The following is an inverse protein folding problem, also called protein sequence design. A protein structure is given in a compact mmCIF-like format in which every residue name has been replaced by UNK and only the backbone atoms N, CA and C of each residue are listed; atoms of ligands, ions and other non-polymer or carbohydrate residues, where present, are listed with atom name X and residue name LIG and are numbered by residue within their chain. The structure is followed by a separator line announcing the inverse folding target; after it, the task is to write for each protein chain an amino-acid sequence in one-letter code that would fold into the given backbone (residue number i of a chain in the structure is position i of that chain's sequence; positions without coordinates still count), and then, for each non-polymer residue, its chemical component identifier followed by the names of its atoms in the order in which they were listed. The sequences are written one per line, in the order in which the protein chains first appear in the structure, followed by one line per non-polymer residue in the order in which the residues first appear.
data_IF_672310106697
#
_entry.id   IF_672310106697
#
_cell.length_a   1.000
_cell.length_b   1.000
_cell.length_c   1.000
_cell.angle_alpha   90.00
_cell.angle_beta   90.00
_cell.angle_gamma   90.00
#
_symmetry.space_group_name_H-M   'P 1'
#
loop_
_entity.id
_entity.type
_entity.pdbx_description
1 polymer ?
#
# COMPACT_ATOMS: atom_id res chain seq x y z
N UNK A 1 -10.79 10.91 -11.30
CA UNK A 1 -9.57 11.05 -10.19
C UNK A 1 -10.56 10.61 -9.15
N UNK A 2 -9.90 9.45 -8.27
CA UNK A 2 -10.43 8.82 -7.18
C UNK A 2 -10.10 9.44 -6.07
N UNK A 3 -11.18 9.28 -5.15
CA UNK A 3 -11.36 9.75 -3.77
C UNK A 3 -11.68 8.19 -2.99
N UNK A 4 -10.83 8.33 -1.87
CA UNK A 4 -11.63 7.25 -0.79
C UNK A 4 -11.75 7.98 0.39
N UNK A 5 -12.87 8.49 0.78
CA UNK A 5 -12.95 8.99 2.20
C UNK A 5 -12.26 8.22 3.54
N UNK A 6 -12.01 8.98 4.67
CA UNK A 6 -11.80 8.62 5.74
C UNK A 6 -12.94 8.89 6.79
N UNK A 7 -13.40 7.65 7.47
CA UNK A 7 -14.22 7.76 8.42
C UNK A 7 -13.67 8.99 9.03
N UNK A 8 -14.98 9.44 10.26
CA UNK A 8 -14.10 10.19 11.33
C UNK A 8 -13.18 10.01 12.04
N UNK A 9 -12.06 10.72 12.03
CA UNK A 9 -10.55 10.37 12.92
C UNK A 9 -10.85 11.10 13.75
N UNK A 10 -10.53 10.32 15.00
CA UNK A 10 -9.57 11.48 15.94
C UNK A 10 -8.32 11.07 16.85
N UNK A 11 -8.13 12.20 16.80
CA UNK A 11 -6.47 12.81 16.99
C UNK A 11 -5.67 11.85 18.34
N UNK A 12 -4.46 11.18 18.23
CA UNK A 12 -4.07 10.72 19.45
C UNK A 12 -2.63 10.29 19.30
N UNK A 13 -1.90 10.71 20.43
CA UNK A 13 -0.44 10.11 20.78
C UNK A 13 -0.43 8.81 20.94
N UNK A 14 0.97 8.56 20.13
CA UNK A 14 1.17 7.13 20.52
C UNK A 14 2.18 6.71 21.55
N UNK A 15 1.67 5.69 22.38
CA UNK A 15 2.42 5.79 23.20
C UNK A 15 3.65 4.58 23.04
N UNK A 16 2.84 3.03 22.53
CA UNK A 16 3.48 1.94 22.29
C UNK A 16 2.87 1.20 21.83
N UNK A 17 4.03 -0.22 21.10
CA UNK A 17 3.45 -0.80 19.93
C UNK A 17 3.40 -2.34 20.48
N UNK A 18 3.12 -2.94 21.77
CA UNK A 18 2.92 -4.22 22.61
C UNK A 18 3.33 -5.15 21.66
N UNK A 19 2.58 -5.02 20.27
CA UNK A 19 2.93 -6.53 19.39
C UNK A 19 2.27 -5.74 18.23
N UNK A 20 2.44 -7.03 16.83
CA UNK A 20 2.36 -6.14 15.42
C UNK A 20 0.72 -5.52 15.09
N UNK A 21 0.25 -5.77 15.86
CA UNK A 21 -1.02 -5.55 15.39
C UNK A 21 -2.07 -4.80 16.87
N UNK A 22 -1.40 -4.32 17.79
CA UNK A 22 -1.65 -3.49 18.23
C UNK A 22 -0.93 -2.09 19.11
N UNK A 23 -1.66 -0.86 19.48
CA UNK A 23 -0.89 0.00 19.52
C UNK A 23 -1.56 0.39 21.00
N UNK A 24 -0.93 1.08 22.15
CA UNK A 24 -1.62 1.34 22.63
C UNK A 24 -1.03 3.61 22.26
N UNK A 25 -2.75 3.85 23.01
CA UNK A 25 -2.11 6.16 22.37
C UNK A 25 -3.10 6.20 23.30
N UNK A 26 -3.03 7.65 23.71
CA UNK A 26 -3.73 8.70 24.43
C UNK A 26 -4.53 9.43 23.62
N UNK A 27 -5.51 10.16 23.77
CA UNK A 27 -6.32 10.94 22.81
C UNK A 27 -5.82 12.42 23.32
N UNK A 28 -5.55 12.84 22.71
CA UNK A 28 -5.23 14.65 22.28
C UNK A 28 -5.98 15.90 23.47
N UNK A 29 -7.44 15.04 23.30
CA UNK A 29 -8.56 15.45 24.04
C UNK A 29 -8.84 15.15 25.13
N UNK A 30 -8.52 14.45 25.70
CA UNK A 30 -8.50 13.54 26.89
C UNK A 30 -7.05 12.98 27.48
N UNK A 31 -6.65 14.05 28.08
CA UNK A 31 -5.02 13.30 28.70
C UNK A 31 -4.84 11.97 29.33
N UNK A 32 -5.85 11.72 30.47
CA UNK A 32 -5.93 10.61 31.37
C UNK A 32 -6.31 9.49 30.64
N UNK A 33 -6.73 9.08 29.33
CA UNK A 33 -7.78 8.06 28.62
C UNK A 33 -6.54 7.52 27.49
N UNK A 34 -6.28 6.21 28.21
CA UNK A 34 -5.68 5.64 27.12
C UNK A 34 -6.13 4.30 26.35
N UNK A 35 -6.17 4.06 25.56
CA UNK A 35 -6.88 3.60 23.87
C UNK A 35 -6.06 2.56 23.46
N UNK A 36 -6.88 1.12 23.50
CA UNK A 36 -6.00 0.40 22.44
C UNK A 36 -6.52 0.01 21.09
N UNK A 37 -5.57 0.20 20.33
CA UNK A 37 -5.99 0.48 18.61
C UNK A 37 -5.40 -0.56 17.78
N UNK A 38 -6.56 -1.30 16.99
CA UNK A 38 -5.46 -2.39 16.34
C UNK A 38 -5.13 -1.26 15.13
N UNK A 39 -4.04 -2.00 14.47
CA UNK A 39 -2.85 -1.80 13.94
C UNK A 39 -3.24 -2.57 12.39
N UNK A 40 -4.20 -2.36 11.63
CA UNK A 40 -3.78 -3.34 10.55
C UNK A 40 -2.61 -3.27 9.34
N UNK A 41 -1.31 -3.26 9.84
CA UNK A 41 0.03 -3.15 8.94
C UNK A 41 0.40 -4.52 9.72
N UNK A 42 1.10 -5.47 9.17
CA UNK A 42 1.85 -6.75 9.83
C UNK A 42 3.35 -6.15 9.78
N UNK A 43 3.93 -4.82 9.61
CA UNK A 43 5.04 -4.15 8.81
C UNK A 43 5.80 -4.14 10.18
N UNK A 44 7.06 -3.70 10.39
CA UNK A 44 8.54 -3.10 11.50
C UNK A 44 7.78 -1.85 11.44
N UNK A 45 7.35 -0.55 10.45
CA UNK A 45 7.14 0.24 10.85
C UNK A 45 7.86 1.44 11.91
N UNK A 46 9.32 0.95 11.94
CA UNK A 46 10.17 1.19 13.04
C UNK A 46 10.25 2.99 12.99
N UNK A 47 10.24 3.42 11.63
CA UNK A 47 10.38 5.05 11.80
C UNK A 47 9.08 5.47 12.31
N UNK A 48 8.01 4.91 11.76
CA UNK A 48 6.88 5.22 12.20
C UNK A 48 5.72 5.52 13.00
N UNK A 49 6.73 4.83 14.38
CA UNK A 49 6.28 4.19 15.76
C UNK A 49 7.40 4.85 16.43
N UNK A 50 7.56 6.33 16.85
CA UNK A 50 8.34 6.71 17.74
C UNK A 50 7.13 7.33 18.74
N UNK A 51 7.14 6.85 20.30
CA UNK A 51 6.49 7.15 21.10
C UNK A 51 6.54 8.71 20.90
N UNK A 52 5.13 9.95 21.69
CA UNK A 52 5.01 10.81 21.12
C UNK A 52 4.16 11.52 19.96
N UNK A 53 4.37 10.67 19.11
CA UNK A 53 3.99 10.71 17.51
C UNK A 53 2.44 11.26 17.23
N UNK A 54 2.27 11.77 16.82
CA UNK A 54 0.82 12.25 16.56
C UNK A 54 0.30 10.89 15.42
N UNK A 55 -0.88 10.48 15.58
CA UNK A 55 -1.91 9.49 14.85
C UNK A 55 -3.52 9.21 14.64
N UNK A 56 -4.00 9.18 13.89
CA UNK A 56 -5.43 9.66 13.76
C UNK A 56 -6.10 8.32 13.22
N UNK A 57 -6.44 7.87 14.29
CA UNK A 57 -7.55 6.64 14.70
C UNK A 57 -8.83 6.90 14.07
N UNK A 58 -9.67 5.63 13.49
CA UNK A 58 -11.03 5.46 13.88
C UNK A 58 -11.89 4.76 14.31
N UNK A 59 -13.28 5.10 14.82
CA UNK A 59 -14.09 3.48 14.98
C UNK A 59 -13.84 2.54 14.06
N UNK A 60 -13.40 1.73 14.70
CA UNK A 60 -13.40 0.12 14.22
C UNK A 60 -14.77 -0.75 13.67
N UNK A 61 -15.17 -0.70 12.41
CA UNK A 61 -16.36 -1.35 12.25
C UNK A 61 -16.51 -3.35 11.76
N UNK A 62 -17.30 -3.52 12.89
CA UNK A 62 -17.76 -4.99 13.35
C UNK A 62 -18.17 -5.40 14.83
N UNK A 63 -18.93 -5.77 14.65
CA UNK A 63 -19.81 -6.67 15.97
C UNK A 63 -18.78 -7.56 16.94
N UNK A 64 -17.18 -7.98 16.57
CA UNK A 64 -16.77 -8.98 17.73
C UNK A 64 -15.34 -8.25 17.52
N UNK A 65 -15.21 -7.47 17.53
CA UNK A 65 -13.60 -6.28 17.39
C UNK A 65 -13.08 -6.69 19.08
N UNK A 66 -11.60 -6.84 19.21
CA UNK A 66 -11.40 -6.60 20.30
C UNK A 66 -10.38 -5.63 20.90
N UNK A 67 -10.96 -4.38 20.09
CA UNK A 67 -10.45 -3.14 20.20
C UNK A 67 -11.49 -2.69 18.79
N UNK A 68 -11.92 -1.29 20.07
CA UNK A 68 -12.96 -0.44 19.46
C UNK A 68 -12.48 0.67 18.25
N UNK A 69 -11.39 0.88 18.51
CA UNK A 69 -10.47 1.85 17.41
C UNK A 69 -9.02 1.31 16.33
N UNK A 70 -9.66 2.24 15.48
CA UNK A 70 -7.82 1.20 14.35
C UNK A 70 -7.61 2.23 13.92
N UNK A 71 -6.08 2.12 13.97
CA UNK A 71 -5.37 3.02 13.17
C UNK A 71 -5.40 3.74 11.64
N UNK A 72 -5.37 4.49 11.01
CA UNK A 72 -5.92 5.10 10.15
C UNK A 72 -4.15 6.19 9.29
N UNK A 73 -4.15 6.95 10.10
CA UNK A 73 -2.85 7.31 9.50
C UNK A 73 -1.95 7.99 10.92
N UNK A 74 -0.68 8.04 10.36
CA UNK A 74 0.35 8.54 11.36
C UNK A 74 0.72 9.96 10.96
N UNK A 75 1.16 10.83 11.42
CA UNK A 75 1.73 11.99 11.02
C UNK A 75 3.62 11.10 10.35
N UNK A 76 3.95 11.65 9.27
CA UNK A 76 5.44 11.42 9.18
C UNK A 76 6.32 12.00 9.78
N UNK A 77 7.59 10.93 9.59
CA UNK A 77 8.74 11.72 11.06
C UNK A 77 9.39 13.35 10.83
N UNK A 78 9.40 13.63 9.98
CA UNK A 78 9.75 15.11 9.17
C UNK A 78 8.34 16.24 9.84
N UNK A 79 7.27 15.69 10.02
CA UNK A 79 6.15 16.89 10.78
C UNK A 79 6.07 17.36 9.48
N UNK A 80 5.64 16.73 8.25
CA UNK A 80 4.97 17.76 7.11
C UNK A 80 4.09 16.63 6.18
N UNK A 81 3.11 16.02 6.87
CA UNK A 81 1.68 15.81 6.25
C UNK A 81 1.75 13.67 7.08
N UNK A 82 1.23 12.91 5.95
CA UNK A 82 1.03 11.89 6.97
C UNK A 82 0.84 10.28 5.68
N UNK A 83 1.49 9.57 6.78
CA UNK A 83 1.43 7.92 6.27
C UNK A 83 0.45 6.82 6.89
N UNK A 84 -0.52 6.47 5.38
CA UNK A 84 -1.60 5.54 6.00
C UNK A 84 -0.53 4.59 6.50
N UNK A 85 -1.64 3.77 7.37
CA UNK A 85 -1.13 3.34 8.17
C UNK A 85 -1.99 1.59 7.94
N UNK A 86 -2.96 1.75 7.08
CA UNK A 86 -3.58 0.59 6.36
C UNK A 86 -3.20 0.41 5.01
N UNK A 87 -2.50 -1.40 5.02
CA UNK A 87 -1.75 -1.65 4.25
C UNK A 87 -2.73 -2.27 3.27
N UNK A 88 -4.23 -1.90 3.38
CA UNK A 88 -5.08 -2.75 2.15
C UNK A 88 -5.49 -1.27 1.20
N UNK A 89 -4.97 -0.11 1.97
CA UNK A 89 -5.26 1.09 1.25
C UNK A 89 -4.96 0.94 -0.21
N UNK A 90 -3.80 0.62 -0.35
CA UNK A 90 -3.15 0.60 -1.83
C UNK A 90 -4.16 -0.21 -3.33
N UNK A 91 -4.24 -1.35 -2.66
CA UNK A 91 -5.14 -1.82 -3.28
C UNK A 91 -7.00 -1.27 -3.90
N UNK A 92 -7.07 -1.15 -2.39
CA UNK A 92 -8.74 0.06 -2.64
C UNK A 92 -8.43 1.15 -3.41
N UNK A 93 -7.32 1.61 -3.51
CA UNK A 93 -7.08 3.08 -4.44
C UNK A 93 -6.96 2.15 -5.94
N UNK A 94 -6.65 1.78 -6.52
CA UNK A 94 -6.10 0.88 -7.58
C UNK A 94 -7.35 0.38 -7.75
N UNK A 95 -8.07 -0.14 -7.61
CA UNK A 95 -9.25 -1.28 -7.92
C UNK A 95 -10.24 -0.02 -8.02
N UNK A 96 -10.77 1.54 -7.16
CA UNK A 96 -11.41 1.88 -7.28
C UNK A 96 -10.76 2.92 -8.79
N UNK A 97 -9.35 3.18 -8.75
CA UNK A 97 -9.08 3.55 -10.04
C UNK A 97 -9.35 2.76 -11.61
N UNK A 98 -9.11 1.90 -11.18
CA UNK A 98 -9.42 0.84 -12.21
C UNK A 98 -11.09 0.66 -12.81
N UNK A 99 -11.76 0.88 -11.76
CA UNK A 99 -13.34 0.68 -11.88
C UNK A 99 -14.20 2.56 -12.67
N UNK A 100 -13.12 3.28 -12.12
CA UNK A 100 -13.42 4.51 -12.93
C UNK A 100 -12.53 5.14 -14.29
N UNK A 101 -11.78 3.87 -14.42
CA UNK A 101 -10.85 4.26 -15.81
C UNK A 101 -9.97 5.29 -15.53
N UNK A 102 -9.21 5.44 -14.62
CA UNK A 102 -8.44 6.72 -14.32
C UNK A 102 -6.94 6.12 -14.40
N UNK A 103 -6.46 4.67 -14.74
CA UNK A 103 -5.45 4.90 -15.13
C UNK A 103 -5.48 4.26 -16.53
N UNK A 104 -5.07 5.31 -17.78
CA UNK A 104 -4.87 4.97 -18.90
C UNK A 104 -4.10 3.65 -19.59
N UNK A 105 -2.99 3.56 -18.74
CA UNK A 105 -1.95 2.18 -19.47
C UNK A 105 -3.31 0.80 -18.98
N UNK A 106 -4.69 1.03 -18.44
CA UNK A 106 -5.22 -0.31 -18.61
C UNK A 106 -7.02 0.21 -18.85
N UNK A 107 -6.69 0.76 -20.06
CA UNK A 107 -7.90 1.34 -20.70
C UNK A 107 -8.05 0.30 -21.84
N UNK A 108 -9.26 -0.17 -21.27
CA UNK A 108 -9.80 -1.50 -21.82
C UNK A 108 -9.85 -2.90 -21.34
N UNK A 109 -8.97 -2.96 -20.03
CA UNK A 109 -8.99 -3.77 -19.11
C UNK A 109 -10.08 -4.02 -18.28
N UNK A 110 -10.85 -4.99 -18.01
CA UNK A 110 -11.93 -5.03 -16.81
C UNK A 110 -11.15 -5.70 -15.84
N UNK A 111 -11.18 -5.71 -14.33
CA UNK A 111 -11.00 -6.09 -13.49
C UNK A 111 -11.80 -7.39 -12.82
N UNK A 112 -11.40 -8.69 -12.92
CA UNK A 112 -12.07 -9.86 -12.99
C UNK A 112 -12.43 -10.83 -11.73
N UNK A 113 -11.29 -10.59 -10.98
CA UNK A 113 -10.28 -10.94 -9.79
C UNK A 113 -9.74 -9.90 -8.55
N UNK A 114 -9.95 -10.31 -7.31
CA UNK A 114 -8.98 -10.15 -6.52
C UNK A 114 -8.47 -11.34 -5.75
N UNK A 115 -7.08 -10.86 -5.12
CA UNK A 115 -6.21 -12.34 -4.69
C UNK A 115 -6.43 -13.40 -5.45
N UNK A 116 -5.62 -12.82 -6.79
CA UNK A 116 -6.13 -14.00 -7.92
C UNK A 116 -4.44 -14.94 -8.15
N UNK A 117 -4.89 -16.53 -7.81
CA UNK A 117 -4.08 -17.35 -7.52
C UNK A 117 -3.65 -17.87 -8.84
N UNK A 118 -2.27 -17.79 -9.33
CA UNK A 118 -1.55 -18.01 -10.33
C UNK A 118 0.05 -18.36 -9.36
N UNK A 119 -0.21 -20.28 -9.99
CA UNK A 119 1.13 -20.94 -9.49
C UNK A 119 0.97 -21.08 -8.03
N UNK A 120 2.09 -20.72 -7.26
CA UNK A 120 1.83 -20.96 -5.69
C UNK A 120 2.10 -19.74 -5.23
N UNK A 121 1.86 -18.18 -5.96
CA UNK A 121 1.49 -17.68 -5.61
C UNK A 121 0.38 -17.06 -5.55
N UNK A 122 0.02 -15.89 -5.16
CA UNK A 122 -1.55 -14.48 -4.89
C UNK A 122 -1.22 -13.45 -5.77
N UNK A 123 -1.44 -13.09 -6.76
CA UNK A 123 -1.28 -11.64 -7.06
C UNK A 123 -2.55 -10.94 -6.89
N UNK A 124 -2.28 -9.26 -6.65
CA UNK A 124 -3.69 -8.23 -6.07
C UNK A 124 -4.60 -8.48 -7.29
N UNK A 125 -4.58 -8.49 -8.18
CA UNK A 125 -5.92 -8.37 -9.06
C UNK A 125 -5.73 -8.99 -10.38
N UNK A 126 -6.59 -10.23 -11.04
CA UNK A 126 -6.36 -10.78 -12.27
C UNK A 126 -7.60 -9.69 -12.95
N UNK A 127 -6.68 -8.90 -14.51
CA UNK A 127 -7.98 -8.21 -15.65
C UNK A 127 -7.67 -9.15 -16.32
N UNK A 128 -8.63 -8.61 -17.36
CA UNK A 128 -9.10 -8.81 -18.59
C UNK A 128 -9.02 -7.94 -19.77
N UNK A 129 -8.24 -7.78 -21.08
CA UNK A 129 -8.49 -7.04 -21.64
C UNK A 129 -9.74 -7.00 -22.89
N UNK A 130 -10.38 -6.23 -23.96
CA UNK A 130 -10.98 -6.62 -24.73
C UNK A 130 -11.60 -7.82 -25.50
N UNK A 131 -9.94 -8.69 -25.49
CA UNK A 131 -10.25 -9.97 -26.15
C UNK A 131 -9.77 -10.71 -25.40
N UNK A 132 -10.30 -11.29 -24.07
CA UNK A 132 -9.94 -11.82 -22.94
C UNK A 132 -8.55 -12.35 -22.44
N UNK A 133 -7.60 -11.64 -23.33
CA UNK A 133 -6.23 -11.84 -22.23
C UNK A 133 -5.89 -11.37 -21.15
N UNK A 134 -5.57 -12.72 -20.15
CA UNK A 134 -5.24 -12.25 -18.64
C UNK A 134 -4.06 -11.05 -18.59
N UNK A 135 -4.04 -10.17 -18.17
CA UNK A 135 -3.54 -9.56 -16.91
C UNK A 135 -3.12 -9.78 -15.56
N UNK A 136 -2.00 -10.24 -14.68
CA UNK A 136 -1.62 -10.63 -13.22
C UNK A 136 -1.58 -9.47 -12.83
N UNK A 137 -1.87 -8.47 -11.84
CA UNK A 137 -1.28 -7.07 -11.33
C UNK A 137 -0.79 -7.37 -10.10
N UNK A 138 -0.10 -6.86 -9.64
CA UNK A 138 0.77 -6.62 -8.58
C UNK A 138 1.31 -5.08 -7.75
N UNK A 139 0.36 -5.03 -6.93
CA UNK A 139 0.64 -3.94 -6.22
C UNK A 139 2.09 -3.70 -4.98
N UNK A 140 3.04 -2.72 -4.96
CA UNK A 140 3.81 -2.47 -4.25
C UNK A 140 3.61 -0.76 -3.56
N UNK A 141 3.18 -0.63 -2.21
CA UNK A 141 3.09 -0.02 -1.77
C UNK A 141 4.64 1.20 -1.49
N UNK A 142 4.57 2.27 -2.06
CA UNK A 142 5.81 2.71 -1.25
C UNK A 142 5.90 3.97 -0.63
N UNK A 143 6.76 3.91 0.56
CA UNK A 143 7.08 4.37 1.62
C UNK A 143 7.89 5.35 2.23
N UNK A 144 9.00 3.97 1.95
CA UNK A 144 10.55 4.99 1.92
C UNK A 144 10.78 5.94 0.91
N UNK A 145 10.88 7.36 1.03
CA UNK A 145 11.18 8.38 0.73
C UNK A 145 12.68 9.04 1.33
N UNK A 146 13.19 9.51 0.09
CA UNK A 146 14.86 10.50 0.50
C UNK A 146 15.17 11.17 -0.53
N UNK A 147 15.02 12.49 -0.12
CA UNK A 147 15.19 13.50 -1.16
C UNK A 147 13.80 13.95 -2.38
N UNK A 148 12.60 13.39 -2.02
CA UNK A 148 12.12 13.38 -2.76
C UNK A 148 12.08 11.93 -3.82
N UNK A 149 12.50 11.18 -3.52
CA UNK A 149 13.10 10.11 -4.33
C UNK A 149 12.14 8.88 -3.50
N UNK A 150 11.06 8.05 -4.46
CA UNK A 150 10.78 6.75 -3.73
C UNK A 150 11.40 5.58 -4.03
N UNK A 151 11.52 4.86 -2.69
CA UNK A 151 12.70 3.70 -2.74
C UNK A 151 11.46 2.43 -2.35
N UNK A 152 11.88 1.30 -2.65
CA UNK A 152 10.77 0.07 -3.09
C UNK A 152 12.08 -1.26 -3.64
N UNK A 153 12.48 -2.13 -2.76
CA UNK A 153 12.02 -2.55 -1.44
C UNK A 153 12.40 -1.34 -0.30
N UNK A 154 11.82 -1.36 0.96
CA UNK A 154 12.26 -1.01 2.21
C UNK A 154 12.80 -2.02 2.38
N UNK A 155 13.10 -3.01 2.80
CA UNK A 155 13.41 -4.11 2.97
C UNK A 155 13.45 -5.79 1.74
N UNK A 156 14.71 -6.07 1.31
CA UNK A 156 14.37 -7.42 0.31
C UNK A 156 13.98 -8.16 1.66
N UNK A 157 13.24 -9.17 0.37
CA UNK A 157 12.09 -10.22 1.03
C UNK A 157 12.26 -11.26 0.46
N UNK A 158 12.13 -12.72 0.80
CA UNK A 158 12.41 -13.67 -0.19
C UNK A 158 10.82 -13.61 -0.85
N UNK A 159 9.60 -13.37 0.08
CA UNK A 159 8.42 -13.48 -0.41
C UNK A 159 8.38 -12.32 -1.50
N UNK A 160 9.34 -11.03 -1.85
CA UNK A 160 8.40 -10.03 -2.76
C UNK A 160 9.50 -11.02 -3.62
N UNK A 161 10.43 -11.18 -3.70
CA UNK A 161 11.45 -12.27 -5.03
C UNK A 161 11.02 -12.86 -5.38
N UNK A 162 10.19 -14.15 -4.71
CA UNK A 162 9.19 -15.08 -5.47
C UNK A 162 7.90 -14.42 -5.73
N UNK A 163 7.88 -13.40 -5.81
CA UNK A 163 6.30 -12.64 -6.29
C UNK A 163 6.84 -12.29 -7.70
N UNK A 164 7.75 -11.28 -7.45
CA UNK A 164 8.10 -10.88 -9.15
C UNK A 164 8.44 -11.87 -9.88
N UNK A 165 9.29 -12.89 -9.40
CA UNK A 165 10.00 -14.41 -10.61
C UNK A 165 8.69 -15.15 -11.06
N UNK A 166 7.94 -15.20 -9.90
CA UNK A 166 6.69 -16.16 -11.00
C UNK A 166 5.97 -14.89 -11.98
N UNK A 167 5.59 -13.61 -11.64
CA UNK A 167 4.92 -12.46 -12.62
C UNK A 167 6.06 -12.50 -14.03
N UNK A 168 7.16 -12.64 -13.52
CA UNK A 168 8.09 -12.61 -15.18
C UNK A 168 7.95 -14.21 -15.53
N UNK A 169 7.84 -15.44 -15.00
CA UNK A 169 7.67 -16.32 -15.22
C UNK A 169 5.92 -16.44 -16.39
N UNK A 170 5.14 -15.58 -15.57
CA UNK A 170 3.51 -15.53 -16.40
C UNK A 170 3.83 -14.91 -17.86
N UNK A 171 4.33 -13.59 -18.21
CA UNK A 171 4.60 -12.66 -18.71
C UNK A 171 5.48 -13.76 -20.10
N UNK A 172 6.55 -14.58 -19.70
CA UNK A 172 7.10 -15.76 -20.47
C UNK A 172 6.02 -16.93 -20.97
N UNK A 173 4.82 -17.08 -20.48
CA UNK A 173 3.54 -17.95 -20.56
C UNK A 173 2.68 -17.21 -21.99
N UNK A 174 2.95 -16.05 -22.24
CA UNK A 174 1.67 -15.59 -23.54
C UNK A 174 1.12 -14.42 -22.08
N UNK A 175 0.53 -14.94 -20.80
CA UNK A 175 0.13 -14.33 -20.41
C UNK A 175 0.57 -12.40 -20.08
N UNK A 176 -0.14 -11.54 -19.75
CA UNK A 176 0.05 -10.44 -19.26
C UNK A 176 0.52 -10.16 -17.97
N UNK A 177 1.54 -9.58 -17.15
CA UNK A 177 1.86 -9.50 -16.06
C UNK A 177 2.14 -7.72 -15.71
N UNK A 178 1.84 -6.88 -14.49
CA UNK A 178 2.20 -5.57 -14.36
C UNK A 178 2.55 -5.96 -12.75
N UNK A 179 3.30 -4.99 -12.41
CA UNK A 179 4.02 -4.71 -11.57
C UNK A 179 3.46 -2.79 -11.13
N UNK A 180 2.85 -2.30 -10.56
CA UNK A 180 2.64 -1.62 -10.03
C UNK A 180 3.00 -0.74 -8.70
N UNK A 181 3.93 0.45 -9.09
CA UNK A 181 4.48 1.01 -7.67
C UNK A 181 3.18 2.10 -7.54
N UNK A 182 2.85 2.13 -5.97
CA UNK A 182 2.26 3.18 -5.86
C UNK A 182 2.63 3.91 -4.69
N UNK A 183 2.95 5.62 -4.71
CA UNK A 183 3.15 6.46 -3.47
C UNK A 183 1.90 6.83 -2.82
N UNK A 184 1.75 6.73 -1.48
CA UNK A 184 0.55 7.71 -1.19
C UNK A 184 1.17 8.71 -0.51
N UNK A 185 2.53 9.32 -1.24
CA UNK A 185 2.68 10.62 -0.90
C UNK A 185 2.87 11.76 -1.82
N UNK A 186 2.85 12.83 -1.29
CA UNK A 186 2.75 14.61 -2.24
C UNK A 186 4.66 14.52 -2.39
N UNK A 187 5.68 14.19 -1.38
CA UNK A 187 6.59 14.90 -1.32
C UNK A 187 7.32 13.70 -2.42
N UNK A 188 6.95 12.63 -3.01
CA UNK A 188 7.64 11.91 -4.22
C UNK A 188 7.66 12.67 -5.25
N UNK A 189 8.90 13.30 -6.24
CA UNK A 189 9.08 13.69 -7.22
C UNK A 189 9.54 12.71 -8.74
N UNK A 190 10.05 11.50 -8.07
CA UNK A 190 10.71 10.59 -8.52
C UNK A 190 10.82 9.44 -7.88
N UNK A 191 11.33 7.97 -8.53
CA UNK A 191 11.29 7.05 -8.52
C UNK A 191 12.92 6.75 -8.24
N UNK A 192 13.86 5.46 -7.17
CA UNK A 192 15.04 5.16 -7.55
C UNK A 192 15.48 4.76 -8.93
N UNK A 193 16.59 5.20 -9.52
CA UNK A 193 16.87 4.39 -10.47
C UNK A 193 17.29 2.81 -9.80
N UNK A 194 17.48 2.39 -10.94
CA UNK A 194 17.85 1.11 -10.41
C UNK A 194 19.29 0.79 -9.95
N UNK A 195 19.49 0.18 -8.95
CA UNK A 195 20.46 -0.37 -7.98
C UNK A 195 20.45 -0.99 -6.32
N UNK A 196 19.45 -2.19 -6.40
CA UNK A 196 20.07 -3.23 -5.42
C UNK A 196 18.81 -4.15 -6.10
N UNK A 197 19.62 -5.63 -5.94
CA UNK A 197 19.49 -6.15 -6.78
C UNK A 197 18.15 -7.58 -6.17
N UNK A 198 17.01 -7.50 -6.95
CA UNK A 198 17.00 -7.48 -8.66
C UNK A 198 15.26 -7.24 -8.69
N UNK A 199 15.79 -6.73 -9.80
CA UNK A 199 14.27 -5.66 -10.67
C UNK A 199 13.97 -5.65 -12.25
N UNK A 200 15.11 -5.72 -12.71
CA UNK A 200 15.92 -5.92 -13.94
C UNK A 200 14.98 -6.48 -14.94
N UNK A 201 13.83 -8.02 -14.38
CA UNK A 201 13.59 -8.50 -15.30
C UNK A 201 11.88 -8.03 -15.80
N UNK A 202 11.73 -6.65 -14.67
CA UNK A 202 10.34 -6.48 -14.91
C UNK A 202 10.18 -5.25 -16.40
N UNK A 203 11.12 -4.54 -16.18
CA UNK A 203 11.15 -3.62 -16.93
C UNK A 203 11.30 -3.44 -18.68
N UNK A 204 11.33 -4.45 -19.13
CA UNK A 204 11.22 -5.00 -20.60
C UNK A 204 9.87 -5.25 -21.28
N UNK A 205 8.70 -5.28 -20.84
CA UNK A 205 7.59 -4.71 -20.87
C UNK A 205 6.94 -3.46 -20.77
N UNK A 206 7.20 -2.92 -19.74
CA UNK A 206 6.33 -1.86 -19.57
C UNK A 206 6.83 -0.55 -20.12
N UNK A 207 6.45 -0.42 -21.52
CA UNK A 207 7.19 1.31 -22.35
C UNK A 207 5.69 2.08 -21.62
N UNK A 208 6.45 3.05 -20.86
CA UNK A 208 5.86 4.07 -20.45
C UNK A 208 4.36 3.93 -19.49
N UNK A 209 4.54 3.67 -18.57
CA UNK A 209 3.46 4.17 -17.02
C UNK A 209 4.39 4.80 -16.01
N UNK A 210 4.52 6.07 -16.44
CA UNK A 210 5.01 7.56 -15.36
C UNK A 210 3.76 8.07 -15.10
N UNK A 211 3.87 8.91 -14.18
CA UNK A 211 2.71 9.65 -13.29
C UNK A 211 1.70 9.58 -13.28
N UNK A 212 1.58 9.70 -11.70
CA UNK A 212 -0.19 10.11 -11.23
C UNK A 212 -0.18 10.43 -9.88
N UNK A 213 0.62 11.67 -9.13
CA UNK A 213 0.41 11.86 -8.03
C UNK A 213 -1.08 11.87 -7.31
N UNK A 214 -1.82 11.33 -6.15
CA UNK A 214 -2.51 11.12 -5.55
C UNK A 214 -2.28 11.53 -3.95
#
# INVERSE_FOLDING_TARGET
MVFLPFPPLREAIFLERPNRFLLRCRFVDEEKEEVKVHLPDPGRLKEIFLPGRRIWIAVAEGVNRKTRFRAVLSERPDGKGFLSLDSTLPNQLVEAALKERELEEWEGFTLVRREAKAGDSRFDFLLHNREGVPLFLEIKSVTLVRGGIGFFPDAVTARGAKHVTELAQLAGKGDQAALLFLAQREDVVSEAEEGDPPLESLRKRSRKGFMGNF
#
